data_IF_331853511413
#
_entry.id   IF_331853511413
#
_cell.length_a   1.000
_cell.length_b   1.000
_cell.length_c   1.000
_cell.angle_alpha   90.00
_cell.angle_beta   90.00
_cell.angle_gamma   90.00
#
_symmetry.space_group_name_H-M   'P 1'
#
loop_
_entity.id
_entity.type
_entity.pdbx_description
1 polymer ?
#
# COMPACT_ATOMS: atom_id res chain seq x y z
N UNK A 1 11.58 -8.68 10.75
CA UNK A 1 10.64 -8.52 11.43
C UNK A 1 9.34 -8.20 10.04
N UNK A 2 8.42 -8.83 10.07
CA UNK A 2 7.48 -9.84 8.96
C UNK A 2 6.93 -8.16 8.55
N UNK A 3 6.81 -7.78 7.65
CA UNK A 3 6.22 -6.32 6.39
C UNK A 3 4.61 -6.65 7.41
N UNK A 4 3.98 -8.13 7.10
CA UNK A 4 2.51 -8.10 7.16
C UNK A 4 2.15 -7.87 8.88
N UNK A 5 2.35 -7.90 9.43
CA UNK A 5 2.55 -7.88 11.14
C UNK A 5 2.60 -5.96 11.25
N UNK A 6 3.62 -5.48 10.68
CA UNK A 6 3.70 -4.30 10.63
C UNK A 6 2.52 -3.23 10.13
N UNK A 7 2.00 -4.07 8.68
CA UNK A 7 1.01 -3.19 8.28
C UNK A 7 -0.31 -3.81 9.01
N UNK A 8 -0.17 -4.97 9.71
CA UNK A 8 -1.57 -5.43 10.21
C UNK A 8 -1.89 -4.22 11.88
N UNK A 9 -0.41 -3.94 12.19
CA UNK A 9 -0.33 -2.95 13.48
C UNK A 9 -0.91 -1.67 13.17
N UNK A 10 -0.49 -1.24 12.18
CA UNK A 10 -0.70 0.41 11.23
C UNK A 10 -2.29 0.09 10.70
N UNK A 11 -2.60 -1.14 10.96
CA UNK A 11 -4.25 -1.25 10.53
C UNK A 11 -5.17 -1.14 11.40
N UNK A 12 -4.66 -1.41 12.57
CA UNK A 12 -5.31 -1.61 14.21
C UNK A 12 -5.44 0.24 14.65
N UNK A 13 -4.09 1.15 14.12
CA UNK A 13 -3.79 2.04 14.85
C UNK A 13 -4.99 3.56 13.25
N UNK A 14 -4.93 2.55 12.42
CA UNK A 14 -5.64 4.16 11.33
C UNK A 14 -6.84 2.71 10.37
N UNK A 15 -8.18 3.33 10.85
CA UNK A 15 -9.07 2.60 10.63
C UNK A 15 -9.48 3.19 8.89
N UNK A 16 -8.91 4.11 8.24
CA UNK A 16 -8.85 4.25 6.79
C UNK A 16 -8.15 3.87 5.95
N UNK A 17 -6.79 3.20 6.43
CA UNK A 17 -6.22 2.49 5.91
C UNK A 17 -6.59 0.95 4.79
N UNK A 18 -6.24 1.65 3.79
CA UNK A 18 -6.48 -0.05 2.22
C UNK A 18 -5.16 -0.36 2.09
N UNK A 19 -5.35 -1.38 2.23
CA UNK A 19 -4.28 -1.99 0.99
C UNK A 19 -4.62 -2.80 0.00
N UNK A 20 -3.75 -2.57 -1.31
CA UNK A 20 -4.14 -3.01 -2.83
C UNK A 20 -2.79 -4.12 -2.66
N UNK A 21 -2.86 -5.32 -3.21
CA UNK A 21 -2.66 -6.34 -3.38
C UNK A 21 -1.89 -6.69 -4.74
N UNK A 22 -1.12 -6.50 -5.65
CA UNK A 22 -1.44 -7.09 -6.99
C UNK A 22 -0.35 -7.84 -7.33
N UNK A 23 0.17 -8.69 -5.83
CA UNK A 23 0.96 -10.18 -5.95
C UNK A 23 0.71 -10.88 -6.78
N UNK A 24 0.97 -11.71 -7.77
CA UNK A 24 0.66 -13.08 -8.14
C UNK A 24 1.84 -14.36 -8.00
N UNK A 25 0.99 -15.54 -7.91
CA UNK A 25 -0.51 -15.90 -8.04
C UNK A 25 -1.50 -15.60 -6.46
N UNK A 26 -1.12 -15.58 -5.08
CA UNK A 26 -1.37 -15.73 -4.02
C UNK A 26 -1.02 -13.88 -3.54
N UNK A 27 -1.74 -13.42 -2.72
CA UNK A 27 -1.77 -12.48 -2.27
C UNK A 27 -0.52 -12.54 -1.14
N UNK A 28 0.35 -11.68 -0.47
CA UNK A 28 1.59 -11.77 0.39
C UNK A 28 0.60 -11.67 1.70
N UNK A 29 -0.02 -10.47 2.12
CA UNK A 29 -0.33 -9.99 3.28
C UNK A 29 -1.53 -11.31 3.85
N UNK A 30 -1.33 -12.18 4.43
CA UNK A 30 -2.53 -13.28 5.02
C UNK A 30 -2.50 -12.17 6.30
N UNK A 31 -2.01 -11.97 7.08
CA UNK A 31 -2.45 -11.48 8.54
C UNK A 31 -3.51 -10.56 8.63
N UNK A 32 -2.81 -9.44 7.76
CA UNK A 32 -3.82 -8.35 7.20
C UNK A 32 -5.06 -8.87 6.45
N UNK A 33 -5.45 -9.37 5.58
CA UNK A 33 -6.44 -9.79 4.99
C UNK A 33 -7.25 -10.57 6.41
N UNK A 34 -6.96 -11.56 6.62
CA UNK A 34 -7.82 -11.85 7.65
C UNK A 34 -8.14 -11.28 9.06
N UNK A 35 -7.03 -10.18 9.36
CA UNK A 35 -7.84 -9.39 10.19
C UNK A 35 -8.91 -8.17 9.78
N UNK A 36 -8.44 -7.76 8.15
CA UNK A 36 -9.16 -7.00 7.93
C UNK A 36 -9.42 -7.07 6.53
N UNK A 37 -10.45 -7.68 6.20
CA UNK A 37 -10.61 -8.33 5.06
C UNK A 37 -11.94 -7.04 3.97
N UNK A 38 -12.35 -5.99 4.66
CA UNK A 38 -13.07 -5.41 4.13
C UNK A 38 -11.91 -3.91 4.23
N UNK A 39 -10.88 -3.75 4.42
CA UNK A 39 -9.46 -3.13 4.19
C UNK A 39 -8.75 -3.64 2.76
N UNK A 40 -8.81 -5.19 2.88
CA UNK A 40 -7.67 -5.93 1.54
C UNK A 40 -8.27 -5.96 0.25
N UNK A 41 -7.56 -5.51 -0.89
CA UNK A 41 -7.95 -5.92 -2.17
C UNK A 41 -7.30 -6.07 -2.95
N UNK A 42 -7.21 -7.70 -3.42
CA UNK A 42 -6.50 -8.73 -4.17
C UNK A 42 -6.59 -8.27 -5.52
N UNK A 43 -5.66 -7.71 -6.53
CA UNK A 43 -5.86 -7.66 -7.59
C UNK A 43 -4.97 -7.72 -8.69
N UNK A 44 -4.82 -9.14 -8.81
CA UNK A 44 -3.16 -9.26 -9.31
C UNK A 44 -3.10 -9.07 -10.98
N UNK A 45 -1.96 -8.73 -11.13
CA UNK A 45 -1.33 -8.28 -12.60
C UNK A 45 -2.21 -7.05 -13.00
N UNK A 46 -3.54 -6.59 -12.61
CA UNK A 46 -4.24 -5.25 -12.93
C UNK A 46 -3.50 -3.93 -12.50
N UNK A 47 -2.66 -3.73 -12.48
CA UNK A 47 -1.65 -2.45 -12.02
C UNK A 47 -2.67 -1.09 -12.82
N UNK A 48 -3.62 -1.15 -13.76
CA UNK A 48 -4.18 -0.07 -14.73
C UNK A 48 -5.04 0.39 -13.37
N UNK A 49 -6.39 -0.70 -13.40
CA UNK A 49 -7.40 -0.93 -12.60
C UNK A 49 -7.00 -0.77 -11.38
N UNK A 50 -5.81 -1.01 -10.22
CA UNK A 50 -5.56 -0.88 -9.35
C UNK A 50 -5.31 0.66 -8.79
N UNK A 51 -4.48 1.20 -9.73
CA UNK A 51 -4.68 2.98 -10.04
C UNK A 51 -5.50 3.71 -9.56
N UNK A 52 -6.82 3.58 -10.39
CA UNK A 52 -8.60 4.07 -10.80
C UNK A 52 -8.74 3.94 -9.58
N UNK A 53 -8.92 2.75 -8.87
CA UNK A 53 -9.25 1.88 -7.60
C UNK A 53 -8.42 3.08 -6.20
N UNK A 54 -7.29 3.11 -6.29
CA UNK A 54 -6.55 3.79 -5.75
C UNK A 54 -6.80 5.11 -5.43
N UNK A 55 -7.19 5.61 -6.85
CA UNK A 55 -7.62 6.84 -6.37
C UNK A 55 -8.46 7.22 -6.33
N UNK A 56 -9.52 6.31 -6.62
CA UNK A 56 -10.93 6.82 -6.00
C UNK A 56 -10.75 6.52 -4.43
N UNK A 57 -10.57 5.35 -3.95
CA UNK A 57 -10.68 5.22 -2.36
C UNK A 57 -9.61 6.12 -1.55
N UNK A 58 -8.85 6.83 -2.63
CA UNK A 58 -8.13 8.30 -1.81
C UNK A 58 -8.93 9.37 -1.67
N UNK A 59 -9.82 10.15 -2.70
CA UNK A 59 -10.62 10.34 -2.68
C UNK A 59 -11.87 10.49 -1.80
N UNK A 60 -12.06 9.49 -1.14
CA UNK A 60 -12.96 9.28 -0.02
C UNK A 60 -12.54 9.49 1.09
N UNK A 61 -10.94 9.88 1.57
CA UNK A 61 -10.30 9.85 2.55
C UNK A 61 -9.11 9.08 3.01
N UNK A 62 -9.37 8.44 2.00
CA UNK A 62 -8.77 6.68 2.18
C UNK A 62 -7.23 6.68 2.39
N UNK A 63 -6.63 6.16 3.35
CA UNK A 63 -5.00 6.25 2.88
C UNK A 63 -5.00 4.30 1.95
N UNK A 64 -4.63 4.64 1.12
CA UNK A 64 -4.49 3.71 0.11
C UNK A 64 -3.07 3.35 0.13
N UNK A 65 -2.51 2.22 -0.02
CA UNK A 65 -1.23 1.34 0.07
C UNK A 65 -1.07 0.34 -1.09
N UNK A 66 -0.13 0.44 -1.83
CA UNK A 66 -0.54 -0.38 -3.41
C UNK A 66 0.92 -1.15 -3.02
N UNK A 67 1.36 -2.66 -3.24
CA UNK A 67 1.66 -3.26 -2.68
C UNK A 67 2.19 -4.05 -4.62
N UNK A 68 2.80 -4.74 -5.17
CA UNK A 68 3.20 -5.38 -6.05
C UNK A 68 3.10 -4.45 -7.73
N UNK A 69 3.28 -3.48 -7.83
CA UNK A 69 4.11 -2.63 -8.86
C UNK A 69 5.20 -2.91 -9.24
N UNK A 70 5.57 -2.74 -10.60
CA UNK A 70 7.09 -2.31 -10.84
C UNK A 70 7.70 -1.06 -10.54
N UNK A 71 9.00 -0.68 -10.21
CA UNK A 71 8.64 0.82 -9.97
C UNK A 71 8.91 1.31 -11.48
N UNK A 72 9.48 1.00 -12.51
CA UNK A 72 9.52 1.58 -14.24
C UNK A 72 7.75 2.00 -14.37
N UNK A 73 6.98 1.61 -13.39
CA UNK A 73 5.64 1.23 -14.18
C UNK A 73 5.47 3.19 -13.96
N UNK A 74 5.21 3.65 -14.70
CA UNK A 74 4.95 5.48 -14.31
C UNK A 74 3.86 5.39 -14.15
N UNK A 75 3.30 5.48 -12.99
CA UNK A 75 2.15 5.42 -12.28
C UNK A 75 1.53 7.02 -12.54
N UNK A 76 0.80 6.92 -13.28
CA UNK A 76 0.00 8.92 -13.29
C UNK A 76 -1.41 8.43 -12.68
N UNK A 77 -1.11 8.76 -11.51
CA UNK A 77 -2.41 9.57 -10.82
C UNK A 77 -2.90 10.69 -11.14
N UNK A 78 -4.22 10.44 -11.53
CA UNK A 78 -5.08 11.94 -11.60
C UNK A 78 -4.85 13.36 -11.21
N UNK A 79 -4.42 12.80 -9.99
CA UNK A 79 -4.06 13.94 -8.96
C UNK A 79 -2.92 13.55 -7.80
N UNK A 80 -2.33 14.27 -7.56
CA UNK A 80 -0.96 14.38 -6.67
C UNK A 80 -1.17 14.80 -6.04
N UNK A 81 -2.21 15.05 -5.12
CA UNK A 81 -2.89 14.95 -3.46
C UNK A 81 -2.47 14.28 -2.81
N UNK A 82 -3.40 12.90 -4.10
CA UNK A 82 -4.17 11.70 -3.41
C UNK A 82 -3.49 11.05 -2.09
N UNK A 83 -3.44 10.06 -0.85
CA UNK A 83 -3.12 9.44 0.03
C UNK A 83 -2.84 8.37 -0.38
N UNK A 84 -2.06 8.25 -1.62
CA UNK A 84 -1.66 6.96 -1.98
C UNK A 84 -0.04 6.48 -2.04
N UNK A 85 0.34 5.44 -1.33
CA UNK A 85 1.62 5.09 -1.53
C UNK A 85 1.85 3.90 -1.87
N UNK A 86 3.25 4.15 -3.15
CA UNK A 86 3.61 2.73 -3.33
C UNK A 86 4.49 2.10 -2.71
N UNK A 87 4.36 0.56 -2.26
CA UNK A 87 5.33 -0.41 -1.38
C UNK A 87 6.31 -0.94 -2.44
N UNK A 88 7.37 -0.55 -2.68
CA UNK A 88 8.52 -0.82 -3.01
C UNK A 88 9.88 -1.95 -1.65
N UNK A 89 9.95 -3.34 -1.92
CA UNK A 89 10.71 -3.50 -1.19
C UNK A 89 12.59 -3.22 -1.90
N UNK A 90 13.47 -2.92 -0.78
CA UNK A 90 14.74 -2.79 -1.39
C UNK A 90 15.82 -3.01 -0.23
N UNK A 91 16.74 -3.64 -0.59
CA UNK A 91 17.94 -4.02 0.45
C UNK A 91 18.40 -3.53 0.84
N UNK A 92 18.74 -3.06 2.37
CA UNK A 92 18.97 -1.98 2.73
C UNK A 92 18.35 -0.98 3.45
N UNK A 93 17.29 -1.22 2.99
CA UNK A 93 16.36 0.59 3.93
C UNK A 93 16.31 -0.17 5.55
N UNK A 94 16.21 1.36 6.08
CA UNK A 94 16.28 0.73 7.59
C UNK A 94 14.30 1.00 7.88
N UNK A 95 14.30 0.76 8.91
CA UNK A 95 12.47 0.23 9.43
C UNK A 95 12.08 1.45 10.49
N UNK A 96 13.42 2.79 10.52
CA UNK A 96 13.79 3.98 11.28
C UNK A 96 12.75 4.66 10.59
N UNK A 97 11.89 5.57 10.96
CA UNK A 97 10.47 6.31 10.34
C UNK A 97 9.93 5.81 8.85
N UNK A 98 9.73 4.84 9.25
CA UNK A 98 8.54 3.81 8.61
C UNK A 98 7.50 4.34 8.62
N UNK A 99 6.48 4.73 10.03
CA UNK A 99 5.26 4.51 10.41
C UNK A 99 5.38 6.21 10.02
N UNK A 100 6.55 7.01 10.23
CA UNK A 100 5.95 8.45 10.14
C UNK A 100 6.10 8.51 7.99
N UNK A 101 6.34 7.88 7.41
CA UNK A 101 6.34 7.82 5.79
C UNK A 101 5.01 7.47 5.52
N UNK A 102 4.46 6.39 6.00
CA UNK A 102 3.51 5.56 5.83
C UNK A 102 1.90 6.86 6.68
N UNK A 103 2.37 7.03 7.45
CA UNK A 103 1.27 8.32 8.31
C UNK A 103 1.36 10.02 7.69
N UNK A 104 2.62 9.91 6.56
CA UNK A 104 2.23 10.96 6.07
C UNK A 104 1.42 11.52 5.14
N UNK A 105 0.54 12.49 5.18
CA UNK A 105 -0.47 12.75 4.10
C UNK A 105 -0.06 13.29 2.28
N UNK A 106 0.79 12.37 1.66
CA UNK A 106 1.08 12.80 0.41
C UNK A 106 0.89 11.52 -0.17
N UNK A 107 1.05 11.85 -1.22
CA UNK A 107 1.32 10.79 -2.32
C UNK A 107 2.72 10.40 -2.39
N UNK A 108 3.54 9.13 -2.46
CA UNK A 108 4.82 8.87 -2.19
C UNK A 108 5.50 7.35 -2.90
N UNK A 109 6.36 7.26 -2.72
CA UNK A 109 7.15 5.97 -2.97
C UNK A 109 7.83 5.64 -1.71
N UNK A 110 7.50 4.70 -0.82
CA UNK A 110 8.16 3.85 0.41
C UNK A 110 8.79 3.07 0.03
N UNK A 111 10.30 2.69 -0.15
CA UNK A 111 11.12 2.01 0.27
C UNK A 111 10.99 1.51 1.71
N UNK A 112 11.12 -0.33 1.70
CA UNK A 112 10.66 -1.52 2.64
C UNK A 112 11.67 -1.97 2.60
N UNK A 113 12.31 -2.23 3.93
CA UNK A 113 13.53 -3.52 4.01
C UNK A 113 12.63 -4.73 3.92
N UNK A 114 13.75 -5.55 2.75
CA UNK A 114 13.30 -7.26 3.02
C UNK A 114 14.08 -7.25 4.05
#
# INVERSE_FOLDING_TARGET
MNLDLKLTQLGLRNRHFILVDLSFPDGVFEEFRRSYPDRYLHLPCHSDIAMEFAAGLSSFGNHVYVWGVDEAVNVDLPDKNLNVKFLYPKEGASWDGFEDKLLSFTFGKVYLPM
#
